data_IF_101749326103
#
_entry.id   IF_101749326103
#
_cell.length_a   1.000
_cell.length_b   1.000
_cell.length_c   1.000
_cell.angle_alpha   90.00
_cell.angle_beta   90.00
_cell.angle_gamma   90.00
#
_symmetry.space_group_name_H-M   'P 1'
#
loop_
_entity.id
_entity.type
_entity.pdbx_description
1 polymer ?
#
# COMPACT_ATOMS: atom_id res chain seq x y z
N UNK A 1 -3.05 -11.96 -5.64
CA UNK A 1 -3.53 -11.72 -4.73
C UNK A 1 -2.61 -12.28 -3.22
N UNK A 2 -2.27 -10.79 -2.62
CA UNK A 2 -1.28 -10.43 -1.05
C UNK A 2 -1.99 -10.32 -0.12
N UNK A 3 -2.60 -11.09 0.86
CA UNK A 3 -2.43 -10.69 2.43
C UNK A 3 -1.78 -10.53 3.46
N UNK A 4 -0.58 -9.22 3.62
CA UNK A 4 -0.08 -8.67 4.87
C UNK A 4 -0.76 -8.47 6.26
N UNK A 5 -0.53 -9.48 7.46
CA UNK A 5 -1.66 -9.21 8.31
C UNK A 5 -0.87 -9.52 9.65
N UNK A 6 -0.60 -8.42 10.58
CA UNK A 6 0.00 -8.23 11.81
C UNK A 6 1.58 -8.83 11.70
N UNK A 7 2.30 -7.90 10.65
CA UNK A 7 3.48 -8.54 10.25
C UNK A 7 4.06 -7.39 10.71
N UNK A 8 4.18 -6.76 12.57
CA UNK A 8 5.23 -5.64 12.24
C UNK A 8 6.84 -5.10 11.52
N UNK A 9 7.40 -6.17 11.86
CA UNK A 9 8.80 -7.00 11.16
C UNK A 9 8.73 -6.93 9.66
N UNK A 10 7.93 -6.98 9.02
CA UNK A 10 7.75 -7.17 7.67
C UNK A 10 6.94 -6.31 6.54
N UNK A 11 8.11 -5.30 6.07
CA UNK A 11 7.77 -4.00 5.79
C UNK A 11 8.24 -3.70 4.06
N UNK A 12 9.05 -4.86 3.53
CA UNK A 12 9.58 -5.28 1.90
C UNK A 12 8.88 -6.44 1.76
N UNK A 13 7.95 -6.50 1.09
CA UNK A 13 7.12 -7.46 -0.18
C UNK A 13 8.23 -7.10 -1.48
N UNK A 14 8.81 -8.40 -1.50
CA UNK A 14 10.23 -7.98 -2.61
C UNK A 14 9.29 -7.58 -3.67
N UNK A 15 9.85 -7.06 -5.06
CA UNK A 15 9.57 -6.78 -6.25
C UNK A 15 8.33 -7.59 -6.92
N UNK A 16 7.05 -7.67 -6.76
CA UNK A 16 5.99 -8.54 -7.25
C UNK A 16 5.11 -8.07 -8.46
N UNK A 17 6.02 -8.26 -9.87
CA UNK A 17 5.81 -7.36 -10.85
C UNK A 17 4.50 -8.06 -11.40
N UNK A 18 3.54 -8.95 -11.27
CA UNK A 18 2.52 -10.03 -11.17
C UNK A 18 1.44 -9.94 -10.09
N UNK A 19 1.86 -9.41 -8.97
CA UNK A 19 0.95 -9.04 -7.75
C UNK A 19 -0.70 -7.94 -8.28
N UNK A 20 -1.66 -8.96 -8.48
CA UNK A 20 -3.06 -7.33 -8.67
C UNK A 20 -3.52 -7.13 -7.61
N UNK A 21 -3.11 -7.53 -6.68
CA UNK A 21 -4.22 -6.94 -5.30
C UNK A 21 -3.36 -7.72 -3.95
N UNK A 22 -3.33 -6.30 -3.32
CA UNK A 22 -2.30 -6.05 -2.12
C UNK A 22 -2.61 -5.70 -0.76
N UNK A 23 -3.18 -6.43 0.22
CA UNK A 23 -3.87 -6.05 1.04
C UNK A 23 -2.54 -6.43 2.64
N UNK A 24 -2.28 -4.81 3.35
CA UNK A 24 -1.52 -4.92 4.36
C UNK A 24 -2.42 -3.94 5.71
N UNK A 25 -2.43 -5.32 6.66
CA UNK A 25 -2.69 -4.48 7.82
C UNK A 25 -1.92 -4.91 9.00
N UNK A 26 -1.76 -3.73 9.94
CA UNK A 26 -1.19 -3.87 11.37
C UNK A 26 0.14 -3.99 10.49
N UNK A 27 0.73 -3.94 10.06
CA UNK A 27 2.14 -3.91 9.58
C UNK A 27 2.69 -2.88 9.40
N UNK A 28 3.98 -2.23 9.12
CA UNK A 28 5.08 -1.73 8.57
C UNK A 28 5.42 -1.35 10.28
N UNK A 29 6.90 -1.59 10.69
CA UNK A 29 7.76 -0.73 11.57
C UNK A 29 8.57 0.25 10.76
N UNK A 30 8.80 -0.18 9.10
CA UNK A 30 9.24 1.08 8.61
C UNK A 30 8.45 2.03 7.82
N UNK A 31 8.93 3.26 7.85
CA UNK A 31 8.47 4.43 7.19
C UNK A 31 8.08 4.42 5.69
N UNK A 32 7.97 3.31 4.75
CA UNK A 32 7.65 3.09 3.70
C UNK A 32 7.58 1.84 3.07
N UNK A 33 6.86 1.57 2.16
CA UNK A 33 5.99 0.30 1.90
C UNK A 33 7.03 0.21 0.23
N UNK A 34 7.54 -1.32 -0.45
CA UNK A 34 8.08 -1.82 -1.54
C UNK A 34 7.69 -0.91 -3.17
N UNK A 35 8.91 -0.19 -3.34
CA UNK A 35 8.07 0.77 -4.42
C UNK A 35 8.47 0.42 -5.79
N UNK A 36 7.83 -0.96 -6.05
CA UNK A 36 8.35 -1.49 -7.84
C UNK A 36 6.87 -2.90 -7.52
N UNK A 37 5.65 -2.43 -7.68
CA UNK A 37 4.12 -3.13 -8.34
C UNK A 37 3.45 -2.39 -9.35
N UNK A 38 4.01 -2.85 -10.82
CA UNK A 38 3.41 -2.35 -12.10
C UNK A 38 2.11 -3.02 -12.49
N UNK A 39 2.17 -4.30 -12.11
CA UNK A 39 0.40 -4.76 -12.11
C UNK A 39 -0.41 -4.74 -10.84
N UNK A 40 0.12 -4.11 -9.91
CA UNK A 40 -0.90 -3.51 -8.50
C UNK A 40 -1.96 -3.54 -8.83
N UNK A 41 -3.28 -3.84 -9.32
CA UNK A 41 -4.58 -3.28 -9.32
C UNK A 41 -5.31 -2.47 -8.24
N UNK A 42 -5.02 -3.58 -7.04
CA UNK A 42 -6.03 -2.85 -6.07
C UNK A 42 -4.51 -3.02 -4.75
N UNK A 43 -4.66 -1.36 -3.66
CA UNK A 43 -4.13 -1.84 -2.44
C UNK A 43 -5.04 -1.05 -1.65
N UNK A 44 -4.80 -2.02 -0.65
CA UNK A 44 -5.78 -2.10 0.68
C UNK A 44 -4.59 -1.75 1.89
N UNK A 45 -4.50 -0.28 3.18
CA UNK A 45 -3.32 -0.49 3.95
C UNK A 45 -4.19 -0.18 5.17
N UNK A 46 -4.07 -1.11 5.80
CA UNK A 46 -4.93 -0.39 7.33
C UNK A 46 -4.26 -0.89 8.19
N UNK A 47 -4.32 0.16 9.55
CA UNK A 47 -3.73 0.08 10.90
C UNK A 47 -2.05 0.01 10.77
N UNK A 48 -1.22 1.29 10.11
CA UNK A 48 -0.25 0.78 9.68
C UNK A 48 0.47 2.35 10.51
N UNK A 49 0.76 2.26 11.39
CA UNK A 49 1.01 3.82 12.22
C UNK A 49 2.21 3.97 11.88
N UNK A 50 2.40 3.20 11.47
CA UNK A 50 4.92 3.47 10.66
C UNK A 50 4.68 3.66 9.78
N UNK A 51 3.74 3.84 8.54
CA UNK A 51 3.86 3.60 7.32
C UNK A 51 3.64 5.49 7.07
N UNK A 52 4.49 6.32 6.81
CA UNK A 52 4.88 7.61 6.27
C UNK A 52 4.29 7.69 4.84
N UNK A 53 4.92 6.55 3.97
CA UNK A 53 4.57 7.08 2.64
C UNK A 53 4.30 5.57 1.53
N UNK A 54 3.55 6.04 0.84
CA UNK A 54 3.25 4.52 0.29
C UNK A 54 3.98 4.39 -1.39
N UNK A 55 4.01 3.24 -1.98
CA UNK A 55 5.03 3.27 -3.32
C UNK A 55 5.02 4.23 -4.19
N UNK A 56 5.66 5.18 -4.50
CA UNK A 56 5.87 5.84 -5.67
C UNK A 56 5.55 5.05 -7.33
N UNK A 57 5.76 3.93 -7.47
CA UNK A 57 5.69 3.48 -8.64
C UNK A 57 4.52 2.56 -8.73
N UNK A 58 3.39 3.19 -8.83
CA UNK A 58 2.46 1.68 -9.09
C UNK A 58 1.60 2.10 -10.35
N UNK A 59 1.33 2.07 -11.32
CA UNK A 59 1.12 3.11 -12.81
C UNK A 59 -0.54 2.02 -13.27
N UNK A 60 -0.68 0.55 -12.22
CA UNK A 60 -1.64 -0.09 -13.00
C UNK A 60 -2.71 -0.23 -11.88
N UNK A 61 -2.82 0.46 -10.47
CA UNK A 61 -3.81 0.62 -9.60
C UNK A 61 -4.94 1.74 -9.86
N UNK A 62 -5.84 0.65 -9.71
CA UNK A 62 -7.43 1.53 -9.69
C UNK A 62 -7.56 2.00 -8.72
N UNK A 63 -7.42 1.11 -7.33
CA UNK A 63 -8.37 0.96 -6.46
C UNK A 63 -7.02 0.92 -5.08
N UNK A 64 -7.27 2.73 -4.77
CA UNK A 64 -6.05 2.72 -2.97
C UNK A 64 -7.03 2.64 -2.13
N UNK A 65 -6.65 1.96 -1.17
CA UNK A 65 -8.04 1.92 0.55
C UNK A 65 -7.16 2.45 1.30
N UNK A 66 -6.90 3.29 2.09
CA UNK A 66 -5.81 3.99 2.85
C UNK A 66 -6.70 3.99 4.44
N UNK A 67 -6.66 3.59 5.46
CA UNK A 67 -7.51 3.63 6.43
C UNK A 67 -6.58 3.69 8.08
N UNK A 68 -6.68 4.36 9.20
CA UNK A 68 -6.03 3.98 10.55
C UNK A 68 -4.55 4.43 10.32
N UNK A 69 -3.86 4.36 9.56
CA UNK A 69 -2.63 5.11 9.54
C UNK A 69 -2.15 6.64 9.61
N UNK A 70 -1.67 6.60 10.96
CA UNK A 70 -1.81 8.00 11.61
C UNK A 70 -0.44 8.48 11.02
N UNK A 71 0.40 8.02 11.07
CA UNK A 71 1.71 8.61 10.47
C UNK A 71 2.11 8.89 8.87
N UNK A 72 0.85 8.92 8.21
CA UNK A 72 1.14 8.53 6.23
C UNK A 72 0.97 9.79 6.44
N UNK A 73 2.28 10.53 6.01
CA UNK A 73 2.66 12.26 5.50
C UNK A 73 1.80 12.62 4.31
N UNK A 74 2.01 11.41 2.90
CA UNK A 74 1.79 11.97 1.70
C UNK A 74 1.55 10.26 0.64
N UNK A 75 -0.63 10.07 0.85
CA UNK A 75 -0.03 9.39 -0.80
C UNK A 75 0.38 10.41 -2.06
N UNK A 76 1.18 9.62 -2.14
CA UNK A 76 2.35 10.73 -3.43
C UNK A 76 1.50 10.38 -4.66
N UNK A 77 0.95 9.25 -4.69
CA UNK A 77 0.18 8.59 -5.85
C UNK A 77 -1.39 8.78 -6.06
N UNK A 78 -1.94 10.19 -6.63
CA UNK A 78 -3.14 9.84 -6.60
C UNK A 78 -3.43 9.58 -7.83
N UNK A 79 -3.78 8.30 -8.18
CA UNK A 79 -4.28 7.79 -9.48
C UNK A 79 -6.00 8.58 -8.98
N UNK A 80 -6.68 8.61 -10.12
CA UNK A 80 -7.75 9.41 -10.57
C UNK A 80 -9.04 8.24 -9.24
N UNK A 81 -9.23 8.65 -8.45
CA UNK A 81 -9.85 7.74 -7.44
C UNK A 81 -11.42 8.94 -7.72
N UNK A 82 -12.48 8.40 -8.95
CA UNK A 82 -13.54 8.77 -8.54
C UNK A 82 -14.16 8.42 -7.53
N UNK A 83 -14.38 9.47 -6.95
CA UNK A 83 -15.49 9.31 -5.41
C UNK A 83 -16.45 8.36 -5.78
N UNK A 84 -16.64 7.82 -5.35
CA UNK A 84 -18.08 7.13 -5.12
C UNK A 84 -18.66 8.04 -4.03
N UNK A 85 -19.76 8.74 -5.09
CA UNK A 85 -21.42 9.20 -4.45
C UNK A 85 -21.81 8.12 -3.77
#
# INVERSE_FOLDING_TARGET
YLSVINCPTLCEIASTPALESLKVEECCSQEQLSHHMPALKWLDVALCDSLEQLPHHMPGVKLLMVWACGSLKALVNKPALDSFE
#
